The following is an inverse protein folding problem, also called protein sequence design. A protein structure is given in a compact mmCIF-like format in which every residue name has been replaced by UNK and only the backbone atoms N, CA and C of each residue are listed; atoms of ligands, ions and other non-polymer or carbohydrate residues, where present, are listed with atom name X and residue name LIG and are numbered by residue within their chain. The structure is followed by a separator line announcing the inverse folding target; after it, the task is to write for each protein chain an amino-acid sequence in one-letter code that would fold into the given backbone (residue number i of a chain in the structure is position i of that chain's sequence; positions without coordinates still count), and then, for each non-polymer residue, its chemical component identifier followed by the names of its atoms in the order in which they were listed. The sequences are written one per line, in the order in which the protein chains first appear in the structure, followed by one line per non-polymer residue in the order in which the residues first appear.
data_IF_553553194833
#
_entry.id   IF_553553194833
#
_cell.length_a   1.000
_cell.length_b   1.000
_cell.length_c   1.000
_cell.angle_alpha   90.00
_cell.angle_beta   90.00
_cell.angle_gamma   90.00
#
_symmetry.space_group_name_H-M   'P 1'
#
loop_
_entity.id
_entity.type
_entity.pdbx_description
1 polymer ?
#
# COMPACT_ATOMS: atom_id res chain seq x y z
N UNK A 1 -32.81 77.77 21.86
CA UNK A 1 -32.26 78.48 23.14
C UNK A 1 -32.27 77.57 24.31
N UNK A 2 -30.72 77.38 24.91
CA UNK A 2 -29.93 76.56 25.93
C UNK A 2 -30.83 75.35 26.01
N UNK A 3 -29.43 74.10 26.40
CA UNK A 3 -28.52 73.84 26.96
C UNK A 3 -28.81 73.50 28.22
N UNK A 4 -28.14 72.19 28.54
CA UNK A 4 -28.04 71.70 29.65
C UNK A 4 -27.81 69.69 29.23
N UNK A 5 -26.64 69.42 28.76
CA UNK A 5 -25.66 68.46 29.73
C UNK A 5 -25.77 67.93 30.88
N UNK A 6 -25.92 66.19 30.82
CA UNK A 6 -25.25 65.29 31.78
C UNK A 6 -24.56 64.17 30.85
N UNK A 7 -23.46 64.39 31.25
CA UNK A 7 -22.73 63.11 31.13
C UNK A 7 -23.10 61.72 32.07
N UNK A 8 -22.59 60.60 31.59
CA UNK A 8 -22.78 59.40 32.98
C UNK A 8 -21.43 58.33 32.29
N UNK A 9 -20.58 58.65 32.99
CA UNK A 9 -19.28 58.12 33.06
C UNK A 9 -19.38 57.17 33.56
N UNK A 10 -19.56 55.76 33.18
CA UNK A 10 -19.44 54.38 33.45
C UNK A 10 -18.03 53.71 33.34
N UNK A 11 -17.22 53.90 34.25
CA UNK A 11 -16.22 53.56 33.87
C UNK A 11 -15.62 52.11 34.57
N UNK A 12 -15.78 50.88 33.50
CA UNK A 12 -15.58 49.77 34.09
C UNK A 12 -14.27 48.94 34.15
N UNK A 13 -13.26 49.33 35.54
CA UNK A 13 -12.44 48.43 35.66
C UNK A 13 -12.71 46.91 35.11
N UNK A 14 -11.95 46.37 33.96
CA UNK A 14 -12.05 45.33 34.12
C UNK A 14 -10.20 44.36 34.31
N UNK A 15 -10.68 44.02 35.59
CA UNK A 15 -8.85 43.45 35.92
C UNK A 15 -8.55 42.55 35.64
N UNK A 16 -7.40 42.22 34.52
CA UNK A 16 -6.86 41.14 33.95
C UNK A 16 -6.42 39.75 35.00
N UNK A 17 -7.41 39.22 34.80
CA UNK A 17 -7.00 37.93 35.59
C UNK A 17 -6.05 37.24 34.78
N UNK A 18 -4.85 36.93 34.85
CA UNK A 18 -3.44 35.82 34.64
C UNK A 18 -4.00 34.53 34.79
N UNK A 19 -4.43 34.08 33.22
CA UNK A 19 -4.50 32.21 33.14
C UNK A 19 -3.66 31.82 33.37
N UNK A 20 -3.12 31.12 34.47
CA UNK A 20 -2.15 29.98 34.52
C UNK A 20 -1.73 29.42 33.19
N UNK A 21 -0.73 29.71 33.12
CA UNK A 21 0.24 28.59 31.97
C UNK A 21 0.37 27.43 32.21
N UNK A 22 -0.99 26.39 31.94
CA UNK A 22 -0.94 25.17 31.80
C UNK A 22 0.04 24.30 30.99
N UNK A 23 0.69 23.34 31.39
CA UNK A 23 2.06 22.56 30.63
C UNK A 23 1.10 22.22 29.14
N UNK A 24 2.33 22.42 29.07
CA UNK A 24 2.68 22.00 27.41
C UNK A 24 1.82 20.04 27.52
N UNK A 25 0.67 19.98 26.81
CA UNK A 25 0.17 18.64 26.52
C UNK A 25 1.45 17.98 26.13
N UNK A 26 2.31 17.05 26.08
CA UNK A 26 3.48 16.68 25.22
C UNK A 26 2.38 15.89 24.15
N UNK A 27 2.37 16.37 23.10
CA UNK A 27 1.63 15.16 22.19
C UNK A 27 2.42 13.96 21.72
N UNK A 28 1.68 13.27 22.54
CA UNK A 28 1.61 11.48 22.27
C UNK A 28 1.90 11.07 20.81
N UNK A 29 2.63 10.33 20.60
CA UNK A 29 2.65 10.22 18.71
C UNK A 29 1.79 8.77 18.53
N UNK A 30 0.28 9.21 18.70
CA UNK A 30 -0.16 8.13 18.50
C UNK A 30 -1.65 8.51 17.56
N UNK A 31 -0.94 8.61 16.33
CA UNK A 31 -1.93 8.87 14.83
C UNK A 31 -1.11 7.52 14.08
N UNK A 32 0.44 7.42 13.97
CA UNK A 32 1.14 6.52 13.39
C UNK A 32 0.77 4.81 13.77
N UNK A 33 0.03 4.77 15.16
CA UNK A 33 0.15 3.55 15.73
C UNK A 33 -1.03 3.03 15.59
N UNK A 34 -2.16 3.60 14.82
CA UNK A 34 -3.23 2.85 14.47
C UNK A 34 -3.63 2.09 12.96
N UNK A 35 -2.71 2.12 12.71
CA UNK A 35 -1.98 2.23 11.01
C UNK A 35 -2.56 0.46 10.23
N UNK A 36 -3.21 -0.44 11.34
CA UNK A 36 -2.88 -1.90 11.00
C UNK A 36 -3.99 -2.76 11.03
N UNK A 37 -4.92 -2.14 11.54
CA UNK A 37 -6.19 -3.63 11.90
C UNK A 37 -7.30 -3.17 9.99
N UNK A 38 -7.04 -4.25 9.41
CA UNK A 38 -7.97 -4.29 8.17
C UNK A 38 -9.38 -4.53 8.89
N UNK A 39 -10.81 -4.47 8.33
CA UNK A 39 -11.88 -4.80 8.57
C UNK A 39 -12.19 -5.79 7.30
N UNK A 40 -12.78 -6.53 7.73
CA UNK A 40 -13.61 -7.77 7.05
C UNK A 40 -14.72 -6.87 6.53
N UNK A 41 -14.30 -6.97 4.79
CA UNK A 41 -15.57 -6.81 4.31
C UNK A 41 -17.04 -7.64 4.44
N UNK A 42 -17.84 -7.05 4.89
CA UNK A 42 -19.34 -7.68 5.08
C UNK A 42 -20.27 -7.53 3.56
N UNK A 43 -20.00 -7.01 2.54
CA UNK A 43 -20.91 -5.99 1.85
C UNK A 43 -20.52 -7.30 0.96
N UNK A 44 -21.98 -7.24 -0.57
CA UNK A 44 -21.91 -8.08 -1.36
C UNK A 44 -20.71 -7.17 -2.43
N UNK A 45 -21.48 -7.88 -3.58
CA UNK A 45 -20.66 -7.06 -5.06
C UNK A 45 -21.28 -5.57 -4.56
N UNK A 46 -20.61 -4.77 -5.26
CA UNK A 46 -20.60 -3.33 -5.35
C UNK A 46 -19.85 -2.41 -6.37
N UNK A 47 -20.93 -1.92 -6.98
CA UNK A 47 -20.21 -0.83 -8.17
C UNK A 47 -19.82 0.81 -7.62
N UNK A 48 -18.95 1.05 -7.80
CA UNK A 48 -18.62 2.71 -7.32
C UNK A 48 -18.49 3.20 -8.56
N UNK A 49 -19.59 3.61 -8.96
CA UNK A 49 -18.94 4.49 -10.15
C UNK A 49 -17.84 5.93 -9.94
N UNK A 50 -17.40 5.65 -10.89
CA UNK A 50 -16.16 7.00 -10.81
C UNK A 50 -16.91 8.49 -11.68
N UNK A 51 -16.41 9.80 -11.16
CA UNK A 51 -17.15 10.67 -12.16
C UNK A 51 -16.37 10.93 -13.45
N UNK A 52 -15.30 10.23 -13.34
CA UNK A 52 -14.57 10.15 -14.89
C UNK A 52 -13.86 9.15 -15.18
N UNK A 53 -13.00 8.68 -16.08
CA UNK A 53 -12.16 7.79 -16.45
C UNK A 53 -10.90 7.83 -15.35
N UNK A 54 -10.69 6.41 -15.06
CA UNK A 54 -9.42 6.31 -14.01
C UNK A 54 -8.38 6.24 -14.98
N UNK A 55 -7.42 6.98 -14.69
CA UNK A 55 -6.19 6.77 -15.46
C UNK A 55 -5.00 6.34 -14.93
N UNK A 56 -4.67 6.52 -14.08
CA UNK A 56 -3.91 5.81 -13.07
C UNK A 56 -4.44 5.45 -11.62
N UNK A 57 -3.63 4.37 -11.09
CA UNK A 57 -3.62 3.79 -9.79
C UNK A 57 -3.06 2.72 -9.12
N UNK A 58 -2.62 3.06 -7.57
CA UNK A 58 -1.72 2.86 -7.06
C UNK A 58 -2.08 2.42 -5.41
N UNK A 59 -1.48 1.20 -4.81
CA UNK A 59 -2.25 0.70 -3.83
C UNK A 59 -1.10 1.85 -2.84
N UNK A 60 -1.42 1.86 -1.48
CA UNK A 60 -1.26 2.75 -0.27
C UNK A 60 -1.11 2.26 1.18
N UNK A 61 -0.85 2.80 1.89
CA UNK A 61 -0.82 2.49 3.50
C UNK A 61 -0.98 1.08 3.80
N UNK A 62 -0.40 0.39 3.72
CA UNK A 62 0.33 -1.16 3.54
C UNK A 62 -0.92 -1.52 2.93
N UNK A 63 -1.49 -1.14 1.62
CA UNK A 63 -3.02 -1.59 0.97
C UNK A 63 -4.32 -1.67 1.39
N UNK A 64 -4.24 -0.95 2.80
CA UNK A 64 -5.87 0.04 2.86
C UNK A 64 -5.81 0.74 2.10
N UNK A 65 -5.44 1.57 1.48
CA UNK A 65 -5.85 2.59 0.53
C UNK A 65 -5.60 2.13 -1.03
N UNK A 66 -6.74 2.40 -1.85
CA UNK A 66 -6.48 2.34 -3.05
C UNK A 66 -6.50 4.05 -3.85
N UNK A 67 -5.42 4.75 -4.00
CA UNK A 67 -5.05 5.82 -4.97
C UNK A 67 -5.63 5.81 -6.40
N UNK A 68 -6.48 6.48 -6.82
CA UNK A 68 -7.20 6.26 -8.15
C UNK A 68 -7.43 7.53 -8.64
N UNK A 69 -6.32 7.87 -9.77
CA UNK A 69 -6.28 9.33 -10.51
C UNK A 69 -7.03 9.82 -11.62
N UNK A 70 -7.73 10.70 -11.74
CA UNK A 70 -8.30 11.15 -12.96
C UNK A 70 -8.07 11.62 -13.39
N UNK A 71 -7.54 11.87 -14.66
CA UNK A 71 -6.78 13.03 -15.21
C UNK A 71 -7.96 14.35 -15.42
N UNK A 72 -8.67 13.88 -15.89
CA UNK A 72 -9.97 14.69 -16.77
C UNK A 72 -10.11 15.75 -15.30
N UNK A 73 -10.06 15.05 -14.51
CA UNK A 73 -10.76 16.09 -13.18
C UNK A 73 -9.77 16.69 -12.56
N UNK A 74 -8.16 16.27 -12.59
CA UNK A 74 -7.43 16.29 -11.79
C UNK A 74 -7.18 15.95 -10.33
N UNK A 75 -7.91 14.73 -10.13
CA UNK A 75 -8.08 14.37 -8.71
C UNK A 75 -7.17 12.54 -8.20
N UNK A 76 -7.29 13.03 -7.01
CA UNK A 76 -6.47 11.78 -6.65
C UNK A 76 -7.47 11.35 -6.02
N UNK A 77 -8.62 10.38 -5.76
CA UNK A 77 -9.43 9.85 -5.21
C UNK A 77 -9.00 8.69 -4.11
N UNK A 78 -9.38 8.66 -3.13
CA UNK A 78 -8.83 7.52 -2.04
C UNK A 78 -9.87 6.84 -1.47
N UNK A 79 -9.39 5.69 -2.16
CA UNK A 79 -10.86 4.51 -1.87
C UNK A 79 -10.17 3.91 -0.16
N UNK A 80 -10.92 3.94 0.91
CA UNK A 80 -10.30 3.03 2.22
C UNK A 80 -11.24 2.11 1.78
N UNK A 81 -10.49 1.20 2.10
CA UNK A 81 -10.62 -0.53 2.01
C UNK A 81 -11.42 -1.04 3.24
N UNK A 82 -11.17 -0.24 4.54
CA UNK A 82 -12.27 -0.39 5.62
C UNK A 82 -13.42 0.00 5.64
N UNK A 83 -13.36 1.21 5.17
CA UNK A 83 -14.63 1.85 5.36
C UNK A 83 -15.66 1.61 3.27
N UNK A 84 -14.68 0.81 2.72
CA UNK A 84 -15.28 0.50 1.55
C UNK A 84 -16.46 1.42 0.68
N UNK A 85 -15.32 2.84 0.65
CA UNK A 85 -15.83 3.69 -0.27
C UNK A 85 -14.96 5.22 -0.53
N UNK A 86 -14.88 5.84 -1.54
CA UNK A 86 -14.23 7.05 -1.30
C UNK A 86 -14.25 7.71 -0.19
N UNK A 87 -13.32 7.88 0.54
CA UNK A 87 -12.72 8.97 2.00
C UNK A 87 -12.17 10.26 1.34
N UNK A 88 -11.68 10.78 0.66
CA UNK A 88 -11.16 11.81 0.02
C UNK A 88 -10.84 11.69 -0.97
N UNK A 89 -11.08 13.00 -1.95
CA UNK A 89 -10.44 13.73 -2.74
C UNK A 89 -9.64 14.26 -2.86
N UNK A 90 -8.44 14.44 -3.35
CA UNK A 90 -7.09 15.26 -3.33
C UNK A 90 -6.97 15.66 -4.94
N UNK A 91 -6.43 17.27 -4.77
CA UNK A 91 -7.06 18.01 -6.05
C UNK A 91 -5.48 18.29 -6.46
N UNK A 92 -4.93 17.84 -8.19
CA UNK A 92 -3.81 18.22 -8.28
C UNK A 92 -3.36 19.51 -9.05
N UNK A 93 -2.22 19.77 -8.64
CA UNK A 93 -1.86 21.31 -9.39
C UNK A 93 -1.79 20.82 -11.07
N UNK A 94 -2.23 19.92 -11.62
CA UNK A 94 -1.66 19.39 -13.05
C UNK A 94 -2.48 17.88 -13.61
N UNK A 95 -2.87 18.12 -15.20
CA UNK A 95 -3.64 17.09 -15.45
C UNK A 95 -2.44 15.79 -16.01
N UNK A 96 -1.31 16.18 -15.97
CA UNK A 96 -0.12 15.40 -16.05
C UNK A 96 1.12 14.91 -14.77
N UNK A 97 -0.17 14.26 -13.58
CA UNK A 97 0.59 13.92 -12.81
C UNK A 97 0.84 12.18 -12.95
N UNK A 98 1.83 11.91 -12.10
CA UNK A 98 2.04 10.93 -11.66
C UNK A 98 2.16 10.44 -10.30
N UNK A 99 1.59 8.98 -10.08
CA UNK A 99 0.99 8.46 -8.40
C UNK A 99 1.78 7.61 -8.07
N UNK A 100 2.53 7.59 -6.81
CA UNK A 100 2.83 6.19 -6.23
C UNK A 100 2.67 6.24 -4.36
N UNK A 101 1.72 5.53 -3.97
CA UNK A 101 1.70 5.49 -2.41
C UNK A 101 2.58 4.53 -2.39
N UNK A 102 3.00 4.92 -1.03
CA UNK A 102 4.03 4.12 0.06
C UNK A 102 3.30 3.62 1.83
N UNK A 103 3.80 3.40 2.49
CA UNK A 103 3.19 2.88 3.62
C UNK A 103 2.62 4.31 4.26
N UNK A 104 3.45 5.58 4.44
CA UNK A 104 2.53 6.82 5.03
C UNK A 104 2.78 7.93 4.13
N UNK A 105 3.12 7.96 3.14
CA UNK A 105 3.09 8.66 2.19
C UNK A 105 2.62 8.52 0.62
N UNK A 106 1.88 9.77 0.16
CA UNK A 106 1.77 9.24 -1.59
C UNK A 106 2.80 10.39 -1.86
N UNK A 107 3.61 9.94 -2.98
CA UNK A 107 4.43 10.52 -3.60
C UNK A 107 3.46 11.12 -5.49
N UNK A 108 3.26 12.14 -5.68
CA UNK A 108 2.67 12.97 -6.68
C UNK A 108 4.09 13.81 -7.64
N UNK A 109 4.12 13.08 -9.15
CA UNK A 109 5.22 14.09 -9.80
C UNK A 109 4.33 14.72 -10.68
N UNK A 110 3.99 16.22 -10.55
CA UNK A 110 4.04 16.84 -11.97
C UNK A 110 5.16 17.08 -12.98
N UNK A 111 4.45 16.33 -13.84
CA UNK A 111 5.61 16.44 -14.96
C UNK A 111 5.56 17.43 -16.14
N UNK A 112 4.25 18.39 -15.77
CA UNK A 112 4.99 19.93 -16.49
C UNK A 112 5.33 21.20 -16.03
N UNK A 113 5.50 20.77 -14.66
CA UNK A 113 6.33 21.84 -14.22
C UNK A 113 7.68 20.96 -13.06
N UNK A 114 7.89 20.18 -13.39
CA UNK A 114 8.71 19.49 -13.17
C UNK A 114 8.97 19.49 -11.41
N UNK A 115 7.55 18.65 -10.77
CA UNK A 115 8.31 19.16 -9.53
C UNK A 115 7.29 18.19 -8.93
N UNK A 116 7.71 17.29 -7.51
CA UNK A 116 7.60 16.48 -7.16
C UNK A 116 7.09 16.77 -5.65
N UNK A 117 6.02 15.83 -5.03
CA UNK A 117 5.17 16.42 -4.12
C UNK A 117 4.50 15.57 -3.20
N UNK A 118 5.34 15.18 -1.74
CA UNK A 118 5.24 14.29 -0.85
C UNK A 118 3.72 14.97 -0.04
N UNK A 119 2.55 13.68 -0.01
CA UNK A 119 1.50 13.93 0.57
C UNK A 119 1.38 12.75 1.40
N UNK A 120 0.67 13.38 2.92
CA UNK A 120 0.58 12.68 4.23
C UNK A 120 -0.73 11.70 3.77
N UNK A 121 -0.47 10.41 3.86
CA UNK A 121 -1.59 9.68 4.27
C UNK A 121 -2.34 9.22 5.14
N UNK A 122 -1.73 9.69 6.29
CA UNK A 122 -2.40 10.03 7.72
C UNK A 122 -3.50 10.97 7.75
N UNK A 123 -2.65 12.43 6.95
CA UNK A 123 -4.05 13.91 7.42
C UNK A 123 -4.52 14.33 5.74
N UNK A 124 -4.30 13.44 5.47
CA UNK A 124 -4.79 13.78 3.20
C UNK A 124 -4.27 14.96 2.80
N UNK A 125 -3.20 15.21 3.24
CA UNK A 125 -3.03 17.06 2.96
C UNK A 125 -1.30 16.77 2.83
N UNK A 126 -1.03 17.88 1.73
CA UNK A 126 0.32 17.53 1.27
C UNK A 126 1.28 18.26 1.97
N UNK A 127 2.10 17.82 2.36
CA UNK A 127 3.17 18.45 3.38
C UNK A 127 4.82 19.04 2.83
N UNK A 128 4.88 18.44 1.47
CA UNK A 128 6.43 19.46 0.87
C UNK A 128 5.99 18.68 -0.79
N UNK A 129 6.99 19.97 -0.99
CA UNK A 129 6.65 20.20 -2.72
C UNK A 129 8.22 21.12 -3.05
N UNK A 130 9.15 20.37 -3.96
CA UNK A 130 10.20 20.60 -4.25
C UNK A 130 10.15 20.21 -5.78
N UNK A 131 11.38 21.25 -6.44
CA UNK A 131 11.80 20.98 -7.79
C UNK A 131 12.26 19.77 -7.93
N UNK A 132 11.50 18.95 -8.99
CA UNK A 132 12.53 17.71 -9.26
C UNK A 132 13.43 18.29 -10.27
N UNK A 133 14.85 17.69 -9.91
CA UNK A 133 16.11 18.33 -10.81
C UNK A 133 16.36 17.39 -11.30
N UNK A 134 15.84 16.66 -11.82
CA UNK A 134 16.09 15.45 -13.17
C UNK A 134 15.92 15.53 -14.44
N UNK A 135 16.62 15.37 -15.49
CA UNK A 135 16.76 15.85 -16.84
C UNK A 135 16.22 14.66 -17.59
N UNK A 136 14.82 15.45 -18.02
CA UNK A 136 13.95 14.64 -18.76
C UNK A 136 12.56 14.26 -18.52
N UNK A 137 12.25 13.71 -19.82
CA UNK A 137 10.51 13.08 -19.17
C UNK A 137 10.77 11.69 -18.33
N UNK A 138 9.75 12.07 -17.00
CA UNK A 138 9.32 10.96 -16.40
C UNK A 138 8.40 10.14 -16.67
N UNK A 139 9.04 8.57 -16.42
CA UNK A 139 7.91 7.77 -17.01
C UNK A 139 7.75 6.81 -16.19
N UNK A 140 8.44 7.00 -15.00
CA UNK A 140 7.93 5.46 -14.17
C UNK A 140 7.91 6.28 -13.09
N UNK A 141 7.42 5.70 -12.09
CA UNK A 141 7.47 5.79 -10.41
C UNK A 141 7.29 4.18 -10.09
N UNK A 142 8.27 3.94 -9.11
CA UNK A 142 8.53 2.44 -8.56
C UNK A 142 8.51 2.90 -7.03
N UNK A 143 7.28 2.74 -5.92
CA UNK A 143 7.29 2.54 -4.39
C UNK A 143 5.98 1.71 -4.34
N UNK A 144 7.08 0.56 -3.27
CA UNK A 144 5.80 -0.92 -2.84
C UNK A 144 4.98 0.05 -1.56
N UNK A 145 3.64 -0.29 -1.58
CA UNK A 145 2.74 -0.09 -0.71
C UNK A 145 2.42 0.02 0.52
N UNK A 146 3.87 -0.94 1.37
CA UNK A 146 4.41 -0.88 2.32
C UNK A 146 5.40 -0.55 2.32
N UNK A 147 6.42 0.20 1.64
CA UNK A 147 7.50 1.00 1.65
C UNK A 147 7.97 2.31 1.92
N UNK A 148 8.73 2.66 2.66
CA UNK A 148 8.88 4.02 2.79
C UNK A 148 10.01 4.69 2.01
N UNK A 149 10.29 3.67 0.93
CA UNK A 149 11.12 4.52 -0.10
C UNK A 149 12.63 3.43 0.16
N UNK A 150 13.71 4.12 -0.76
CA UNK A 150 13.39 5.88 -1.67
C UNK A 150 12.38 5.18 -2.87
N UNK A 151 12.00 6.28 -3.19
CA UNK A 151 11.45 6.14 -4.53
C UNK A 151 12.24 5.78 -5.24
N UNK A 152 11.96 4.52 -6.61
CA UNK A 152 12.77 4.66 -7.86
C UNK A 152 11.82 5.04 -8.82
N UNK A 153 12.69 5.96 -9.88
CA UNK A 153 12.34 7.00 -10.53
C UNK A 153 12.91 6.43 -12.04
N UNK A 154 12.34 6.75 -12.90
CA UNK A 154 12.96 6.21 -14.16
C UNK A 154 12.30 6.75 -15.28
N UNK A 155 13.04 7.99 -16.11
CA UNK A 155 12.77 8.29 -17.17
C UNK A 155 13.60 8.56 -18.79
N UNK A 156 13.06 9.10 -19.65
CA UNK A 156 13.63 8.91 -20.65
C UNK A 156 13.76 10.21 -21.34
N UNK A 157 15.42 10.39 -21.59
CA UNK A 157 16.50 11.43 -22.13
C UNK A 157 15.81 11.70 -23.61
N UNK A 158 14.99 12.36 -24.11
CA UNK A 158 14.81 12.44 -25.83
C UNK A 158 16.18 13.00 -26.09
N UNK A 159 17.06 12.46 -26.77
CA UNK A 159 18.14 12.97 -27.49
C UNK A 159 17.67 11.96 -28.84
N UNK A 160 17.39 13.25 -30.03
CA UNK A 160 17.23 12.66 -31.73
C UNK A 160 18.15 11.80 -32.34
N UNK A 161 19.95 12.03 -31.60
CA UNK A 161 20.37 11.50 -32.60
C UNK A 161 21.62 10.16 -31.80
N UNK A 162 20.66 9.31 -30.77
CA UNK A 162 21.26 8.09 -30.20
C UNK A 162 19.68 7.47 -30.75
N UNK A 163 20.33 6.02 -31.80
CA UNK A 163 19.37 4.61 -31.95
C UNK A 163 18.56 4.12 -30.67
N UNK A 164 19.48 4.30 -29.51
CA UNK A 164 18.54 4.01 -28.13
C UNK A 164 18.73 4.90 -27.00
N UNK A 165 17.21 5.27 -26.54
CA UNK A 165 17.61 6.40 -25.98
C UNK A 165 17.55 6.06 -24.38
N UNK A 166 18.37 6.54 -23.59
CA UNK A 166 19.03 6.51 -22.34
C UNK A 166 17.91 6.76 -21.34
N UNK A 167 18.00 5.80 -20.24
CA UNK A 167 16.68 5.08 -19.15
C UNK A 167 17.32 5.35 -18.05
N UNK A 168 17.90 6.67 -17.45
CA UNK A 168 18.85 6.15 -16.37
C UNK A 168 17.65 6.78 -15.69
N UNK A 169 17.66 5.67 -14.23
CA UNK A 169 17.53 5.65 -12.65
C UNK A 169 17.81 6.33 -11.70
N UNK A 170 16.95 6.97 -11.17
CA UNK A 170 16.78 7.64 -9.90
C UNK A 170 16.35 7.10 -8.79
N UNK A 171 17.33 7.37 -7.56
CA UNK A 171 16.46 7.12 -5.91
C UNK A 171 16.10 8.22 -5.42
N UNK A 172 14.87 8.70 -5.09
CA UNK A 172 14.60 9.61 -4.03
C UNK A 172 14.38 9.07 -2.67
N UNK A 173 14.95 10.40 -1.87
CA UNK A 173 14.36 9.39 -0.56
C UNK A 173 13.12 10.71 0.00
N UNK A 174 12.29 9.85 0.64
CA UNK A 174 11.00 10.34 1.00
C UNK A 174 10.80 11.54 1.72
N UNK A 175 11.77 11.69 2.80
CA UNK A 175 11.31 12.39 3.99
C UNK A 175 12.23 14.03 3.13
N UNK A 176 13.45 13.79 1.81
CA UNK A 176 14.13 15.18 1.61
C UNK A 176 13.44 15.28 0.49
N UNK A 177 13.18 14.44 -0.14
CA UNK A 177 12.75 14.22 -1.38
C UNK A 177 13.69 14.76 -2.77
N UNK A 178 14.86 14.24 -1.63
CA UNK A 178 16.38 14.55 -2.81
C UNK A 178 16.65 13.25 -3.46
N UNK A 179 17.42 13.32 -4.31
CA UNK A 179 18.28 12.19 -4.72
C UNK A 179 19.34 11.82 -3.72
N UNK A 180 18.97 10.08 -3.48
CA UNK A 180 19.94 9.28 -2.87
C UNK A 180 20.61 8.58 -3.61
N UNK A 181 21.83 7.49 -2.96
CA UNK A 181 22.57 6.77 -3.88
C UNK A 181 21.32 5.31 -3.88
N UNK A 182 21.73 4.74 -4.62
CA UNK A 182 20.77 3.39 -4.94
C UNK A 182 20.88 2.58 -4.22
N UNK A 183 19.99 2.29 -3.25
CA UNK A 183 20.07 0.86 -1.52
C UNK A 183 20.87 0.09 -2.60
N UNK A 184 21.47 -0.75 -1.43
CA UNK A 184 22.29 -1.75 -1.56
C UNK A 184 20.87 -2.83 -2.12
N UNK A 185 21.41 -3.49 -3.31
CA UNK A 185 21.03 -4.75 -4.08
C UNK A 185 20.28 -5.30 -2.62
N UNK A 186 19.09 -5.50 -2.56
CA UNK A 186 18.47 -6.64 -1.79
C UNK A 186 18.39 -7.56 -2.05
N UNK A 187 19.36 -8.77 -1.29
CA UNK A 187 19.65 -9.99 -1.35
C UNK A 187 17.88 -10.11 -1.92
N UNK A 188 17.41 -9.98 -3.07
CA UNK A 188 16.25 -10.61 -3.41
C UNK A 188 16.38 -12.20 -3.56
N UNK A 189 16.28 -13.10 -2.78
CA UNK A 189 16.31 -14.21 -3.25
C UNK A 189 16.32 -14.40 -4.57
N UNK A 190 16.79 -15.12 -5.18
CA UNK A 190 16.87 -15.34 -6.89
C UNK A 190 15.62 -16.09 -6.51
N UNK A 191 14.52 -15.54 -7.76
CA UNK A 191 13.13 -16.60 -7.78
C UNK A 191 13.56 -17.85 -8.16
N UNK A 192 12.96 -18.69 -7.91
CA UNK A 192 13.12 -19.96 -8.77
C UNK A 192 12.55 -19.78 -10.02
N UNK A 193 12.74 -20.38 -10.96
CA UNK A 193 11.67 -19.96 -12.27
C UNK A 193 10.67 -20.52 -12.31
N UNK A 194 9.99 -21.82 -11.30
CA UNK A 194 8.44 -21.80 -10.65
C UNK A 194 8.17 -20.35 -9.97
N UNK A 195 8.80 -19.53 -8.97
CA UNK A 195 8.46 -18.63 -8.64
C UNK A 195 8.28 -17.29 -9.57
N UNK A 196 9.26 -17.14 -10.34
CA UNK A 196 9.40 -16.15 -11.32
C UNK A 196 7.84 -16.43 -12.49
N UNK A 197 7.62 -17.50 -12.84
CA UNK A 197 6.26 -17.93 -13.73
C UNK A 197 5.21 -17.41 -12.73
N UNK A 198 5.15 -17.59 -11.54
CA UNK A 198 3.86 -17.55 -10.42
C UNK A 198 3.78 -16.10 -9.70
N UNK A 199 5.28 -15.07 -10.20
CA UNK A 199 4.55 -14.05 -9.98
C UNK A 199 4.96 -13.08 -11.39
N UNK A 200 4.96 -14.02 -12.48
CA UNK A 200 4.45 -13.32 -13.66
C UNK A 200 2.29 -13.05 -13.48
N UNK A 201 1.78 -14.00 -12.70
CA UNK A 201 0.25 -13.73 -12.63
C UNK A 201 -0.21 -12.28 -12.61
N UNK A 202 -1.37 -12.01 -12.95
CA UNK A 202 -2.46 -11.12 -12.95
C UNK A 202 -2.35 -10.05 -12.43
N UNK A 203 -2.25 -9.22 -11.52
CA UNK A 203 -3.27 -8.51 -10.76
C UNK A 203 -2.23 -8.11 -9.20
N UNK A 204 -2.38 -7.39 -7.97
CA UNK A 204 -1.82 -7.71 -7.02
C UNK A 204 -2.61 -7.99 -5.86
N UNK A 205 -1.49 -8.72 -4.98
CA UNK A 205 -2.25 -9.51 -3.68
C UNK A 205 -0.96 -8.48 -2.64
N UNK A 206 -2.20 -8.10 -1.72
CA UNK A 206 -1.21 -7.78 -0.48
C UNK A 206 -0.75 -8.64 0.60
N UNK A 207 -0.85 -9.84 0.93
CA UNK A 207 -0.48 -10.89 1.28
C UNK A 207 0.58 -11.85 0.40
N UNK A 208 1.93 -12.45 1.21
CA UNK A 208 2.87 -12.71 0.66
C UNK A 208 2.68 -13.96 0.26
N UNK A 209 1.97 -14.90 0.83
CA UNK A 209 1.67 -16.25 0.49
C UNK A 209 0.31 -16.67 -0.48
N UNK A 210 -0.17 -15.53 -1.19
CA UNK A 210 -1.23 -15.54 -2.19
C UNK A 210 -0.79 -14.35 -3.84
N UNK A 211 -1.23 -15.21 -4.48
CA UNK A 211 -1.90 -14.61 -5.61
C UNK A 211 -3.31 -14.75 -6.51
N UNK A 212 -3.12 -13.64 -7.47
CA UNK A 212 -4.62 -13.25 -8.06
C UNK A 212 -3.85 -13.68 -9.57
N UNK A 213 -4.76 -14.69 -10.18
CA UNK A 213 -4.66 -14.59 -11.61
C UNK A 213 -5.97 -14.47 -12.71
N UNK A 214 -5.71 -13.90 -13.96
CA UNK A 214 -7.47 -13.83 -14.91
C UNK A 214 -7.10 -15.21 -15.40
N UNK A 215 -7.37 -16.31 -15.73
CA UNK A 215 -7.45 -17.55 -16.89
C UNK A 215 -7.41 -17.05 -18.56
N UNK A 216 -5.89 -16.25 -18.70
CA UNK A 216 -5.49 -16.02 -19.40
C UNK A 216 -5.16 -17.15 -20.71
N UNK A 217 -4.69 -18.22 -19.97
CA UNK A 217 -4.46 -19.57 -21.13
C UNK A 217 -5.07 -19.83 -21.55
N UNK A 218 -5.85 -19.96 -22.82
CA UNK A 218 -6.74 -20.50 -23.70
C UNK A 218 -6.77 -22.12 -23.76
N UNK A 219 -5.68 -22.66 -22.60
CA UNK A 219 -5.93 -24.19 -23.31
C UNK A 219 -5.59 -24.99 -21.82
N UNK A 220 -5.64 -24.42 -20.60
CA UNK A 220 -5.27 -24.86 -19.48
C UNK A 220 -6.84 -24.96 -18.61
N UNK A 221 -7.68 -26.31 -19.50
CA UNK A 221 -8.50 -26.39 -18.66
C UNK A 221 -8.51 -26.64 -17.26
N UNK A 222 -7.48 -27.32 -17.42
CA UNK A 222 -7.51 -27.86 -15.89
C UNK A 222 -7.39 -27.05 -14.48
N UNK A 223 -6.64 -25.92 -14.91
CA UNK A 223 -6.36 -24.42 -13.83
C UNK A 223 -7.73 -23.60 -13.96
N UNK A 224 -8.86 -23.77 -15.26
CA UNK A 224 -9.55 -23.04 -15.22
C UNK A 224 -10.95 -23.41 -15.77
N UNK A 225 -11.13 -24.27 -14.26
CA UNK A 225 -12.77 -24.77 -14.63
C UNK A 225 -14.03 -24.12 -15.09
N UNK A 226 -14.15 -22.74 -15.37
CA UNK A 226 -14.86 -22.16 -15.41
C UNK A 226 -14.96 -21.59 -16.95
N UNK A 227 -14.26 -21.89 -17.62
CA UNK A 227 -14.09 -21.78 -19.09
C UNK A 227 -13.08 -21.01 -19.60
N UNK A 228 -12.79 -20.94 -20.57
CA UNK A 228 -12.09 -20.70 -21.49
C UNK A 228 -12.51 -19.39 -21.55
N UNK A 229 -11.79 -17.91 -21.66
CA UNK A 229 -12.45 -16.38 -21.63
C UNK A 229 -13.00 -16.18 -20.73
N UNK A 230 -13.64 -16.91 -19.84
CA UNK A 230 -13.87 -16.17 -18.34
C UNK A 230 -13.72 -15.20 -17.97
N UNK A 231 -13.42 -13.93 -18.32
CA UNK A 231 -12.96 -12.78 -17.56
C UNK A 231 -13.58 -12.43 -16.55
N UNK A 232 -14.73 -12.90 -16.09
CA UNK A 232 -15.58 -12.67 -15.01
C UNK A 232 -15.06 -13.07 -13.67
N UNK A 233 -14.10 -13.91 -13.55
CA UNK A 233 -13.04 -14.72 -12.80
C UNK A 233 -11.58 -14.66 -12.36
N UNK A 234 -11.40 -14.56 -11.39
CA UNK A 234 -9.93 -14.68 -10.77
C UNK A 234 -9.82 -16.35 -10.19
N UNK A 235 -8.78 -16.17 -10.71
CA UNK A 235 -8.17 -17.91 -9.57
C UNK A 235 -7.37 -17.33 -8.87
N UNK A 236 -7.92 -18.07 -7.18
CA UNK A 236 -7.11 -17.55 -6.46
C UNK A 236 -5.56 -19.07 -5.76
N UNK A 237 -4.66 -18.19 -5.48
CA UNK A 237 -3.41 -19.49 -5.36
C UNK A 237 -2.72 -19.50 -4.49
N UNK A 238 -2.11 -20.08 -3.70
CA UNK A 238 -0.40 -20.62 -2.71
C UNK A 238 0.39 -20.06 -3.58
N UNK A 239 1.37 -19.48 -3.19
CA UNK A 239 2.76 -19.22 -3.89
C UNK A 239 3.43 -20.77 -4.00
N UNK A 240 3.77 -20.80 -2.54
CA UNK A 240 4.62 -21.77 -2.52
C UNK A 240 3.80 -22.83 -1.60
N UNK A 241 3.30 -24.49 -1.89
CA UNK A 241 3.52 -25.06 -2.90
C UNK A 241 2.69 -24.08 -4.01
N UNK A 242 2.51 -24.20 -5.35
CA UNK A 242 1.64 -23.50 -6.30
C UNK A 242 0.53 -24.36 -6.41
N UNK A 243 -0.36 -23.71 -5.70
CA UNK A 243 -1.68 -24.34 -5.28
C UNK A 243 -3.07 -23.30 -5.85
N UNK A 244 -3.97 -23.70 -6.79
CA UNK A 244 -5.40 -22.83 -6.87
C UNK A 244 -6.02 -23.51 -5.66
N UNK A 245 -6.74 -22.30 -5.17
CA UNK A 245 -7.49 -22.74 -3.72
C UNK A 245 -9.28 -22.39 -4.32
N UNK A 246 -9.06 -21.75 -5.56
CA UNK A 246 -10.68 -21.12 -5.75
C UNK A 246 -10.53 -20.22 -7.04
N UNK A 247 -11.78 -19.88 -7.16
CA UNK A 247 -12.26 -18.53 -8.19
C UNK A 247 -13.03 -18.18 -7.15
N UNK A 248 -13.54 -16.58 -7.65
CA UNK A 248 -13.80 -15.05 -7.41
C UNK A 248 -14.25 -14.47 -8.54
N UNK A 249 -15.67 -14.08 -8.67
CA UNK A 249 -15.78 -13.33 -9.21
C UNK A 249 -15.14 -11.69 -9.32
N UNK A 250 -14.88 -11.32 -10.37
CA UNK A 250 -14.37 -9.95 -10.83
C UNK A 250 -15.78 -8.88 -11.67
N UNK A 251 -15.83 -7.87 -11.44
CA UNK A 251 -17.00 -7.51 -13.05
C UNK A 251 -16.46 -7.45 -14.41
N UNK A 252 -17.40 -7.89 -15.11
CA UNK A 252 -16.85 -8.21 -16.42
C UNK A 252 -16.00 -7.60 -17.30
N UNK A 253 -14.82 -7.73 -17.30
CA UNK A 253 -13.51 -7.18 -18.10
C UNK A 253 -13.52 -7.27 -19.59
N UNK A 254 -14.37 -7.53 -20.18
CA UNK A 254 -15.22 -6.91 -21.73
C UNK A 254 -13.72 -7.84 -22.56
N UNK A 255 -14.32 -8.18 -23.43
CA UNK A 255 -13.62 -9.27 -25.06
C UNK A 255 -12.38 -8.63 -24.96
N UNK A 256 -10.89 -8.23 -24.14
CA UNK A 256 -9.67 -7.60 -24.44
C UNK A 256 -9.09 -8.55 -25.54
N UNK A 257 -9.03 -8.02 -26.63
CA UNK A 257 -8.41 -8.07 -27.91
C UNK A 257 -6.84 -7.48 -27.99
N UNK A 258 -5.95 -8.97 -27.99
CA UNK A 258 -5.14 -8.61 -27.36
C UNK A 258 -4.38 -7.59 -28.80
N UNK A 259 -3.41 -6.98 -28.33
CA UNK A 259 -2.56 -5.75 -29.62
C UNK A 259 -3.34 -4.76 -29.68
N UNK A 260 -4.84 -4.38 -29.55
CA UNK A 260 -5.14 -3.27 -29.86
C UNK A 260 -5.35 -2.44 -28.60
N UNK A 261 -4.83 -0.93 -28.73
CA UNK A 261 -5.08 0.14 -27.78
C UNK A 261 -3.84 0.06 -26.72
N UNK A 262 -3.75 1.67 -27.12
CA UNK A 262 -3.14 2.04 -25.63
C UNK A 262 -3.35 2.05 -24.44
N UNK A 263 -3.83 0.92 -23.62
CA UNK A 263 -5.24 0.99 -22.52
C UNK A 263 -3.91 1.95 -21.38
N UNK A 264 -5.02 3.14 -21.23
CA UNK A 264 -4.67 3.94 -20.16
C UNK A 264 -4.09 3.17 -18.42
N UNK A 265 -4.54 1.87 -18.00
CA UNK A 265 -4.29 1.38 -16.82
C UNK A 265 -3.96 -0.17 -17.98
N UNK A 266 -2.34 -0.52 -17.52
CA UNK A 266 -2.08 -2.28 -17.67
C UNK A 266 -2.96 -2.94 -16.85
N UNK A 267 -3.01 -4.49 -17.36
CA UNK A 267 -4.11 -5.46 -16.76
C UNK A 267 -3.23 -5.78 -15.38
N UNK A 268 -2.21 -5.08 -15.32
CA UNK A 268 -1.67 -5.56 -13.90
C UNK A 268 -2.19 -4.72 -12.63
N UNK A 269 -2.39 -3.61 -13.25
CA UNK A 269 -3.36 -2.38 -12.34
C UNK A 269 -4.42 -2.68 -12.12
N UNK A 270 -5.48 -3.41 -12.69
CA UNK A 270 -6.73 -3.41 -12.67
C UNK A 270 -7.25 -4.59 -11.33
N UNK A 271 -6.62 -5.33 -10.96
CA UNK A 271 -7.10 -6.32 -9.88
C UNK A 271 -6.32 -6.54 -9.12
N UNK A 272 -6.73 -6.33 -7.33
CA UNK A 272 -6.31 -6.07 -6.85
C UNK A 272 -7.12 -6.85 -5.42
N UNK A 273 -6.15 -8.30 -5.11
CA UNK A 273 -6.77 -8.87 -3.86
C UNK A 273 -6.07 -8.44 -2.44
N UNK A 274 -6.97 -8.26 -1.35
CA UNK A 274 -6.73 -7.43 -0.19
C UNK A 274 -7.21 -8.65 1.18
N UNK A 275 -6.28 -9.60 0.88
CA UNK A 275 -7.02 -11.04 2.00
C UNK A 275 -7.29 -10.09 3.16
N UNK A 276 -6.47 -9.80 3.63
CA UNK A 276 -6.67 -9.12 4.89
C UNK A 276 -7.95 -8.58 5.56
N UNK A 277 -8.81 -7.95 4.09
CA UNK A 277 -10.11 -6.87 4.25
C UNK A 277 -11.13 -8.12 3.50
N UNK A 278 -11.14 -9.65 3.31
CA UNK A 278 -11.86 -9.85 2.68
C UNK A 278 -12.58 -9.20 0.98
N UNK A 279 -11.54 -8.65 0.74
CA UNK A 279 -12.09 -7.75 -0.78
C UNK A 279 -11.27 -7.91 -2.03
N UNK A 280 -11.89 -8.25 -3.26
CA UNK A 280 -11.19 -8.23 -4.78
C UNK A 280 -11.76 -6.47 -5.28
N UNK A 281 -10.86 -6.26 -5.63
CA UNK A 281 -11.27 -4.64 -6.52
C UNK A 281 -10.83 -4.98 -7.67
N UNK A 282 -11.45 -4.02 -8.60
CA UNK A 282 -11.30 -4.62 -9.85
C UNK A 282 -11.83 -3.32 -10.31
N UNK A 283 -11.18 -3.09 -11.71
CA UNK A 283 -11.37 -1.84 -12.91
C UNK A 283 -11.59 -2.49 -14.05
N UNK A 284 -12.77 -2.26 -14.80
CA UNK A 284 -13.38 -2.74 -15.96
C UNK A 284 -12.62 -2.35 -17.02
N UNK A 285 -12.77 -2.33 -18.09
CA UNK A 285 -12.13 -2.06 -19.26
C UNK A 285 -12.93 -0.39 -19.47
N UNK A 286 -13.80 0.04 -19.12
CA UNK A 286 -14.29 1.09 -19.40
C UNK A 286 -14.01 2.19 -18.36
N UNK A 287 -12.95 1.76 -17.40
CA UNK A 287 -12.25 2.50 -16.57
C UNK A 287 -13.05 3.65 -15.99
N UNK A 288 -14.33 3.19 -15.71
CA UNK A 288 -15.48 4.38 -15.18
C UNK A 288 -16.02 4.17 -14.10
N UNK A 289 -15.04 2.69 -13.41
CA UNK A 289 -16.04 2.59 -11.84
C UNK A 289 -14.74 1.40 -11.00
N UNK A 290 -14.86 1.41 -10.30
CA UNK A 290 -14.30 0.17 -9.25
C UNK A 290 -15.35 -0.80 -9.03
N UNK A 291 -15.56 -1.55 -9.26
CA UNK A 291 -15.86 -3.06 -8.18
C UNK A 291 -15.41 -3.37 -7.94
N UNK A 292 -16.15 -4.14 -6.26
CA UNK A 292 -16.00 -4.06 -4.92
C UNK A 292 -16.84 -5.77 -5.16
N UNK A 293 -15.93 -6.73 -4.49
CA UNK A 293 -16.26 -8.06 -4.23
C UNK A 293 -15.83 -8.54 -2.96
N UNK A 294 -16.44 -9.39 -2.13
CA UNK A 294 -16.23 -9.68 -1.15
C UNK A 294 -15.69 -11.45 -1.35
N UNK A 295 -14.24 -11.66 -1.22
CA UNK A 295 -13.72 -12.97 -1.40
C UNK A 295 -12.92 -13.49 0.10
N UNK A 296 -13.77 -14.22 0.78
CA UNK A 296 -13.08 -15.04 2.11
C UNK A 296 -12.39 -15.92 1.89
N UNK A 297 -10.98 -15.73 1.64
CA UNK A 297 -10.02 -16.78 1.61
C UNK A 297 -10.18 -17.70 2.61
N UNK A 298 -10.65 -17.60 4.27
CA UNK A 298 -10.35 -18.81 5.14
C UNK A 298 -11.12 -19.68 5.07
N UNK A 299 -12.27 -19.05 4.26
CA UNK A 299 -13.71 -20.53 4.24
C UNK A 299 -12.65 -21.74 2.97
N UNK A 300 -11.97 -21.46 2.28
CA UNK A 300 -11.37 -22.18 1.07
C UNK A 300 -10.00 -23.11 1.85
N UNK A 301 -9.47 -21.94 2.73
CA UNK A 301 -8.37 -22.43 3.16
C UNK A 301 -9.01 -23.81 4.28
N UNK A 302 -9.80 -23.19 5.12
CA UNK A 302 -10.43 -24.29 5.83
C UNK A 302 -10.90 -26.07 5.27
N UNK A 303 -10.98 -25.77 4.19
CA UNK A 303 -11.55 -26.68 3.12
C UNK A 303 -10.13 -27.82 2.53
N UNK A 304 -8.94 -27.01 3.17
CA UNK A 304 -7.89 -27.70 2.65
C UNK A 304 -7.01 -28.06 3.80
N UNK A 305 -7.20 -28.94 4.79
CA UNK A 305 -6.81 -29.36 6.33
C UNK A 305 -5.41 -30.02 5.81
N UNK A 306 -4.18 -29.70 6.23
CA UNK A 306 -3.90 -28.96 7.35
C UNK A 306 -3.46 -27.17 7.08
N UNK A 307 -4.09 -26.59 7.64
CA UNK A 307 -4.09 -25.06 6.90
C UNK A 307 -3.49 -24.18 8.10
N UNK A 308 -2.51 -22.93 7.48
CA UNK A 308 -1.83 -22.18 8.23
C UNK A 308 -2.37 -20.60 7.18
N UNK A 309 -2.86 -19.65 8.30
CA UNK A 309 -3.29 -18.36 7.27
C UNK A 309 -2.67 -17.32 8.51
N UNK A 310 -1.29 -16.72 7.98
CA UNK A 310 -0.86 -15.70 8.97
C UNK A 310 -2.21 -13.84 8.33
N UNK A 311 -2.94 -13.12 9.05
CA UNK A 311 -3.73 -12.36 8.55
C UNK A 311 -3.27 -11.00 8.87
N UNK A 312 -2.41 -10.67 9.96
CA UNK A 312 -1.21 -10.07 10.31
C UNK A 312 -0.50 -9.61 9.27
N UNK A 313 0.07 -8.46 9.04
CA UNK A 313 1.38 -7.89 7.92
C UNK A 313 1.83 -6.52 9.31
N UNK A 314 3.26 -6.98 9.26
CA UNK A 314 4.37 -6.18 9.95
C UNK A 314 3.74 -4.73 9.85
N UNK A 315 3.85 -3.78 10.35
CA UNK A 315 4.54 -2.24 9.74
C UNK A 315 6.42 -2.54 9.75
N UNK A 316 6.42 -1.87 8.57
CA UNK A 316 7.93 -2.28 7.92
C UNK A 316 8.72 -0.75 8.30
N UNK A 317 8.19 -0.19 9.23
CA UNK A 317 9.35 0.70 9.71
C UNK A 317 9.56 0.92 11.14
N UNK A 318 10.81 1.06 11.46
CA UNK A 318 11.61 1.33 12.94
C UNK A 318 12.34 2.85 12.81
N UNK A 319 12.24 3.18 14.30
CA UNK A 319 13.21 4.59 14.10
C UNK A 319 13.88 4.35 15.16
N UNK A 320 15.41 4.67 15.09
CA UNK A 320 16.66 4.39 16.05
C UNK A 320 16.03 4.81 17.25
N UNK A 321 16.43 4.07 18.56
CA UNK A 321 15.84 4.93 19.64
C UNK A 321 14.07 4.29 20.47
N UNK A 322 13.33 3.99 19.34
CA UNK A 322 11.90 4.22 19.61
C UNK A 322 11.76 2.87 19.65
N UNK A 323 10.62 2.33 20.48
CA UNK A 323 10.16 0.68 20.79
C UNK A 323 9.27 0.67 19.14
N UNK A 324 9.51 -0.56 18.99
CA UNK A 324 8.73 -1.26 17.56
C UNK A 324 7.86 -2.04 18.36
N UNK A 325 6.55 -2.34 17.83
CA UNK A 325 5.87 -3.59 18.24
C UNK A 325 5.23 -3.97 16.94
N UNK A 326 4.74 -5.34 17.02
CA UNK A 326 4.06 -6.23 16.33
C UNK A 326 3.28 -7.32 16.61
N UNK A 327 1.75 -7.55 16.90
CA UNK A 327 1.10 -8.69 16.91
C UNK A 327 0.64 -9.07 15.65
N UNK A 328 1.35 -11.00 16.03
CA UNK A 328 0.40 -11.73 14.79
C UNK A 328 -0.58 -12.12 15.32
N UNK A 329 -1.15 -12.15 14.20
CA UNK A 329 -2.34 -12.61 14.08
C UNK A 329 -2.73 -13.78 12.52
N UNK A 330 -3.17 -15.05 13.26
CA UNK A 330 -3.46 -16.18 12.55
C UNK A 330 -4.38 -17.05 12.79
N UNK A 331 -5.14 -17.87 11.53
CA UNK A 331 -5.74 -18.88 11.75
C UNK A 331 -5.49 -20.08 10.99
N UNK A 332 -5.50 -21.27 11.97
CA UNK A 332 -5.13 -22.34 11.76
C UNK A 332 -6.27 -23.59 12.04
N UNK A 333 -6.01 -24.65 11.26
CA UNK A 333 -6.66 -25.79 11.90
C UNK A 333 -5.92 -26.40 12.99
N UNK A 334 -5.19 -26.00 13.00
CA UNK A 334 -4.24 -26.85 14.23
C UNK A 334 -4.74 -26.17 15.55
N UNK A 335 -4.72 -26.98 16.54
CA UNK A 335 -5.41 -26.15 18.06
C UNK A 335 -4.60 -25.27 18.23
N UNK A 336 -3.11 -25.59 18.61
CA UNK A 336 -1.96 -24.94 18.65
C UNK A 336 -0.82 -24.71 17.39
N UNK A 337 -0.63 -23.24 17.85
CA UNK A 337 0.52 -23.29 17.27
C UNK A 337 1.59 -22.61 17.76
N UNK A 338 2.75 -22.88 18.19
CA UNK A 338 4.12 -22.69 18.31
C UNK A 338 4.35 -21.38 17.63
N UNK A 339 4.97 -20.37 17.97
CA UNK A 339 5.60 -19.12 17.64
C UNK A 339 6.93 -18.82 17.91
N UNK A 340 7.71 -18.72 17.56
CA UNK A 340 9.50 -19.07 17.61
C UNK A 340 10.10 -17.86 16.43
N UNK A 341 10.74 -16.88 17.23
CA UNK A 341 11.75 -15.87 16.65
C UNK A 341 13.10 -16.28 15.83
N UNK A 342 12.78 -16.78 15.08
CA UNK A 342 14.13 -17.60 14.50
C UNK A 342 15.33 -16.93 14.24
N UNK A 343 14.75 -15.37 13.99
CA UNK A 343 16.16 -14.66 13.14
C UNK A 343 15.25 -13.88 13.59
N UNK A 344 16.08 -12.36 14.10
CA UNK A 344 15.92 -11.17 14.34
C UNK A 344 17.22 -10.46 14.49
N UNK A 345 16.92 -8.89 14.48
CA UNK A 345 18.13 -7.67 15.00
C UNK A 345 18.00 -8.18 16.61
N UNK A 346 19.39 -7.76 17.11
CA UNK A 346 19.81 -8.00 18.46
C UNK A 346 18.76 -7.19 19.73
N UNK A 347 18.40 -8.25 20.57
CA UNK A 347 17.38 -7.75 21.52
C UNK A 347 15.87 -7.44 21.16
N UNK A 348 15.42 -8.11 20.08
CA UNK A 348 14.09 -8.41 19.31
C UNK A 348 13.44 -9.73 20.03
N UNK A 349 12.70 -9.72 20.45
CA UNK A 349 11.98 -10.77 21.32
C UNK A 349 10.58 -11.01 20.55
N UNK A 350 9.88 -12.32 21.11
CA UNK A 350 8.54 -12.45 20.88
C UNK A 350 8.21 -13.46 22.27
N UNK A 351 6.85 -13.24 22.22
CA UNK A 351 6.07 -14.01 23.38
C UNK A 351 5.14 -15.18 22.70
N UNK A 352 4.90 -15.92 23.90
CA UNK A 352 4.01 -17.01 23.48
C UNK A 352 2.84 -16.44 22.53
N UNK A 353 2.37 -15.70 22.57
CA UNK A 353 1.19 -14.99 22.27
C UNK A 353 1.78 -14.11 20.70
N UNK A 354 2.64 -14.26 20.56
CA UNK A 354 3.14 -13.88 18.97
C UNK A 354 3.11 -12.46 19.38
N UNK A 355 3.49 -11.34 19.86
CA UNK A 355 3.90 -10.05 19.94
C UNK A 355 5.42 -10.13 20.15
N UNK A 356 5.69 -9.30 19.14
CA UNK A 356 7.05 -9.13 19.11
C UNK A 356 7.21 -7.78 19.47
N UNK A 357 8.35 -7.60 20.10
CA UNK A 357 8.73 -6.19 20.60
C UNK A 357 10.09 -5.86 20.21
N UNK A 358 10.79 -5.12 19.68
CA UNK A 358 12.50 -4.36 19.57
C UNK A 358 12.32 -2.74 20.37
N UNK A 359 13.31 -2.45 21.02
CA UNK A 359 13.69 -1.12 21.38
C UNK A 359 15.00 -1.18 20.34
N UNK A 360 14.76 -0.27 19.31
CA UNK A 360 15.33 -0.21 18.40
C UNK A 360 16.72 0.57 18.54
N UNK A 361 18.58 0.13 18.65
CA UNK A 361 19.05 0.97 19.44
C UNK A 361 19.66 1.88 18.87
N UNK A 362 19.57 3.19 19.39
CA UNK A 362 20.33 4.35 18.91
C UNK A 362 21.24 4.17 17.52
N UNK A 363 22.23 3.50 18.00
CA UNK A 363 23.55 3.22 16.97
C UNK A 363 23.74 2.44 16.02
N UNK A 364 22.24 2.03 15.93
CA UNK A 364 22.15 0.57 14.97
C UNK A 364 22.71 0.65 13.77
N UNK A 365 23.34 0.40 13.00
CA UNK A 365 24.59 0.47 12.08
C UNK A 365 23.80 0.25 10.87
N UNK A 366 23.15 -0.96 10.11
CA UNK A 366 21.95 -0.58 9.23
C UNK A 366 20.95 0.05 8.73
N UNK A 367 20.31 0.36 7.94
CA UNK A 367 18.81 1.14 7.87
C UNK A 367 17.98 -0.16 7.85
N UNK A 368 18.57 -1.51 7.87
CA UNK A 368 17.55 -2.45 7.26
C UNK A 368 17.33 -3.69 8.78
N UNK A 369 16.73 -4.54 8.70
CA UNK A 369 16.45 -5.56 9.90
C UNK A 369 15.87 -6.48 8.82
N UNK A 370 16.66 -7.68 9.23
CA UNK A 370 15.59 -8.94 8.75
C UNK A 370 14.98 -9.76 9.64
N UNK A 371 14.06 -10.22 9.75
CA UNK A 371 13.46 -10.70 11.05
C UNK A 371 11.88 -12.45 10.34
N UNK A 372 12.73 -13.24 10.86
CA UNK A 372 12.23 -14.50 10.55
C UNK A 372 10.99 -15.22 11.67
N UNK A 373 9.62 -15.17 12.13
CA UNK A 373 8.62 -15.87 12.64
C UNK A 373 8.84 -17.07 12.17
N UNK A 374 9.04 -18.25 13.20
CA UNK A 374 8.80 -19.95 13.12
C UNK A 374 7.36 -19.82 13.26
N UNK A 375 6.72 -20.67 12.51
CA UNK A 375 5.01 -20.73 12.84
C UNK A 375 5.07 -22.59 13.11
N UNK A 376 4.83 -23.14 14.16
CA UNK A 376 4.99 -24.60 14.03
C UNK A 376 3.96 -25.01 14.70
N UNK A 377 2.22 -25.54 13.31
CA UNK A 377 1.62 -26.21 14.47
C UNK A 377 1.57 -27.47 14.65
N UNK A 378 1.21 -28.24 15.48
CA UNK A 378 1.02 -29.59 16.24
C UNK A 378 0.40 -30.56 14.80
N UNK A 379 -0.24 -30.48 13.90
CA UNK A 379 -0.51 -30.98 12.65
C UNK A 379 -0.53 -30.59 11.30
N UNK A 380 0.83 -30.02 11.41
CA UNK A 380 1.33 -29.75 9.92
C UNK A 380 2.73 -29.56 9.18
N UNK A 381 3.38 -28.93 8.55
CA UNK A 381 4.10 -28.27 8.12
C UNK A 381 4.67 -26.63 8.86
N UNK A 382 6.15 -26.05 9.48
CA UNK A 382 6.42 -25.52 10.15
C UNK A 382 6.46 -24.25 8.76
N UNK A 383 5.79 -23.17 9.53
CA UNK A 383 5.71 -21.82 8.31
C UNK A 383 6.66 -21.02 8.64
N UNK A 384 7.04 -20.29 7.88
CA UNK A 384 7.71 -19.18 8.27
C UNK A 384 7.22 -17.46 7.84
N UNK A 385 6.77 -16.63 8.65
CA UNK A 385 6.78 -15.43 8.33
C UNK A 385 8.42 -14.89 8.28
N UNK A 386 8.29 -14.35 6.99
CA UNK A 386 10.08 -13.48 6.70
C UNK A 386 9.77 -11.88 6.07
N UNK A 387 9.63 -11.07 7.50
CA UNK A 387 10.10 -9.67 6.78
C UNK A 387 10.97 -8.68 6.94
N UNK A 388 11.29 -7.37 6.29
CA UNK A 388 12.61 -6.73 6.68
C UNK A 388 11.75 -5.83 7.46
N UNK A 389 12.57 -5.06 8.08
CA UNK A 389 12.57 -4.07 8.86
C UNK A 389 13.07 -2.45 7.92
N UNK A 390 12.46 -1.70 7.64
CA UNK A 390 13.22 -0.60 7.20
C UNK A 390 13.42 0.44 8.88
N UNK A 391 15.00 1.31 8.82
CA UNK A 391 15.36 1.72 10.59
C UNK A 391 16.25 2.72 10.20
N UNK A 392 15.10 3.80 10.60
CA UNK A 392 15.25 5.26 10.02
C UNK A 392 15.87 6.12 11.11
N UNK A 393 16.44 6.98 11.08
CA UNK A 393 16.80 8.62 12.15
C UNK A 393 15.52 8.55 13.13
N UNK A 394 15.78 9.08 13.81
CA UNK A 394 14.46 9.07 15.22
C UNK A 394 14.01 10.60 14.59
#
# INVERSE_FOLDING_TARGET
MRILFYLLLCMQLIASVPVPLSAQETATPTAAAQASVFRKYRGGHQDLKMPAEITDVSLAANGRYLLIYMKSLRTVSVYDVNEARIVKDLAMATDDAMIAGGLAEMIVVNRQQNLIERWSLASLERETVKRLLIPGKVTRLDLDYDSYGPLKLSQIEGRADLSQPRKPVFYIDLETLEEVSPPDPHLVPKLSREEQSFNSKMGYCTHPDYAVSIPYRLDDRKRFPTGENNIEHVSIFTRKPAKQLGYAEIGFMGQMKFGQRETLITDKKRIYFIPQADQILSIPLSNDRLHISRFELSQLLRKESPYLFVSSLPHGVCRRGQEWQYQLELESSSKEVAVELSAGPEGMQISDSGKLTWRVPEDFKSDQAVVIVSLMPQDGKTKFQNFSLEIRDQ
#
